data_IF_274072508034
#
_entry.id   IF_274072508034
#
_cell.length_a   1.000
_cell.length_b   1.000
_cell.length_c   1.000
_cell.angle_alpha   90.00
_cell.angle_beta   90.00
_cell.angle_gamma   90.00
#
_symmetry.space_group_name_H-M   'P 1'
#
loop_
_entity.id
_entity.type
_entity.pdbx_description
1 polymer ?
#
# COMPACT_ATOMS: atom_id res chain seq x y z
N UNK A 1 18.97 63.21 14.25
CA UNK A 1 18.66 61.90 15.05
C UNK A 1 17.92 60.97 15.50
N UNK A 2 16.39 61.09 14.76
CA UNK A 2 15.74 60.12 15.85
C UNK A 2 14.33 59.30 15.06
N UNK A 3 14.50 59.96 13.63
CA UNK A 3 13.71 59.23 12.92
C UNK A 3 14.29 57.84 12.26
N UNK A 4 15.51 57.77 12.16
CA UNK A 4 16.63 56.41 11.58
C UNK A 4 15.85 55.08 12.31
N UNK A 5 15.75 55.08 13.67
CA UNK A 5 15.75 54.16 14.54
C UNK A 5 13.75 53.47 14.46
N UNK A 6 13.12 54.59 13.79
CA UNK A 6 11.84 53.54 13.61
C UNK A 6 11.41 53.17 12.61
N UNK A 7 12.11 53.35 11.42
CA UNK A 7 11.96 52.57 10.49
C UNK A 7 12.46 50.82 10.59
N UNK A 8 13.29 50.70 10.87
CA UNK A 8 13.84 49.53 11.11
C UNK A 8 12.28 48.73 11.67
N UNK A 9 11.80 49.18 12.72
CA UNK A 9 10.47 48.67 13.62
C UNK A 9 9.24 47.97 12.51
N UNK A 10 9.33 49.44 12.06
CA UNK A 10 7.66 49.27 10.86
C UNK A 10 7.70 48.01 9.99
N UNK A 11 9.55 48.33 9.45
CA UNK A 11 9.39 46.83 8.69
C UNK A 11 9.58 45.35 9.13
N UNK A 12 10.18 45.39 10.47
CA UNK A 12 10.27 44.23 10.98
C UNK A 12 8.49 44.16 11.43
N UNK A 13 7.76 45.03 12.14
CA UNK A 13 5.99 44.35 12.38
C UNK A 13 5.12 44.22 11.22
N UNK A 14 5.85 44.65 9.95
CA UNK A 14 4.74 44.27 8.76
C UNK A 14 5.73 43.00 7.87
N UNK A 15 6.77 42.67 8.01
CA UNK A 15 7.22 41.28 7.68
C UNK A 15 6.22 39.91 8.95
N UNK A 16 6.48 40.51 10.35
CA UNK A 16 5.85 39.23 11.30
C UNK A 16 4.84 39.55 11.03
N UNK A 17 3.70 40.63 10.37
CA UNK A 17 2.44 40.38 10.29
C UNK A 17 2.37 39.18 8.66
N UNK A 18 2.90 39.57 7.68
CA UNK A 18 3.04 38.98 6.57
C UNK A 18 3.17 37.16 6.96
N UNK A 19 4.22 36.93 7.97
CA UNK A 19 4.23 35.74 7.80
C UNK A 19 3.17 34.81 9.25
N UNK A 20 2.64 35.61 10.49
CA UNK A 20 2.03 34.80 10.90
C UNK A 20 0.49 35.19 10.58
N UNK A 21 -0.34 35.94 9.42
CA UNK A 21 -1.38 36.00 8.87
C UNK A 21 -1.67 35.04 7.94
N UNK A 22 -0.22 35.43 6.73
CA UNK A 22 -0.19 34.37 5.59
C UNK A 22 -0.29 33.08 5.99
N UNK A 23 -0.27 32.73 7.22
CA UNK A 23 -1.10 30.92 6.99
C UNK A 23 -1.75 30.31 7.22
N UNK A 24 -2.88 31.60 7.65
CA UNK A 24 -4.40 31.43 8.03
C UNK A 24 -5.26 31.32 7.32
N UNK A 25 -5.15 32.16 5.90
CA UNK A 25 -6.65 32.10 5.27
C UNK A 25 -5.92 32.01 4.04
N UNK A 26 -6.02 30.56 3.53
CA UNK A 26 -5.71 29.82 1.86
C UNK A 26 -7.56 29.51 2.00
N UNK A 27 -8.50 30.35 1.48
CA UNK A 27 -9.67 29.80 1.56
C UNK A 27 -9.41 28.80 0.29
N UNK A 28 -10.11 27.19 0.57
CA UNK A 28 -9.81 26.39 -0.55
C UNK A 28 -8.72 25.24 0.18
N UNK A 29 -8.06 24.99 1.14
CA UNK A 29 -7.61 24.12 1.45
C UNK A 29 -8.74 23.72 2.84
N UNK A 30 -9.59 22.36 1.84
CA UNK A 30 -10.32 21.25 2.79
C UNK A 30 -9.40 21.19 3.75
N UNK A 31 -10.24 21.06 5.06
CA UNK A 31 -9.65 20.71 6.39
C UNK A 31 -9.83 18.95 6.11
N UNK A 32 -8.29 18.81 6.13
CA UNK A 32 -7.96 17.30 5.95
C UNK A 32 -8.57 16.63 7.02
N UNK A 33 -9.18 15.55 7.72
CA UNK A 33 -9.60 14.81 8.57
C UNK A 33 -7.99 13.65 8.22
N UNK A 34 -7.24 13.53 9.10
CA UNK A 34 -6.56 12.23 9.84
C UNK A 34 -7.63 10.42 9.41
N UNK A 35 -6.80 9.73 8.55
CA UNK A 35 -6.86 8.42 9.01
C UNK A 35 -7.31 8.49 10.47
N UNK A 36 -8.24 7.70 11.33
CA UNK A 36 -8.20 6.64 12.19
C UNK A 36 -7.13 5.96 12.20
N UNK A 37 -6.54 5.87 13.99
CA UNK A 37 -5.76 4.99 14.37
C UNK A 37 -6.11 3.43 14.37
N UNK A 38 -7.68 3.16 14.53
CA UNK A 38 -7.86 1.69 14.17
C UNK A 38 -8.57 1.71 13.27
N UNK A 39 -9.23 0.53 12.76
CA UNK A 39 -9.73 -0.06 11.47
C UNK A 39 -10.99 -0.32 11.56
N UNK A 40 -11.75 -0.36 13.06
CA UNK A 40 -12.82 -0.18 12.97
C UNK A 40 -14.21 0.95 12.96
N UNK A 41 -13.15 2.00 13.04
CA UNK A 41 -13.39 3.49 13.02
C UNK A 41 -14.20 3.69 11.61
N UNK A 42 -13.53 2.83 10.06
CA UNK A 42 -13.44 3.23 9.30
C UNK A 42 -14.88 2.30 8.48
N UNK A 43 -15.38 3.38 8.15
CA UNK A 43 -16.64 3.03 7.08
C UNK A 43 -16.45 2.14 6.01
N UNK A 44 -16.73 0.77 5.92
CA UNK A 44 -16.78 0.17 4.74
C UNK A 44 -16.73 0.22 3.30
N UNK A 45 -17.71 1.70 3.04
CA UNK A 45 -17.79 1.84 2.01
C UNK A 45 -16.81 3.16 1.73
N UNK A 46 -15.96 2.93 2.49
CA UNK A 46 -14.93 4.12 1.99
C UNK A 46 -13.31 3.10 1.78
N UNK A 47 -13.58 1.59 1.93
CA UNK A 47 -12.35 0.56 1.99
C UNK A 47 -12.31 0.56 0.42
N UNK A 48 -11.35 -0.16 -0.03
CA UNK A 48 -11.22 -0.55 -1.59
C UNK A 48 -11.57 -2.04 -1.82
N UNK A 49 -11.71 -2.78 -0.24
CA UNK A 49 -11.87 -4.53 -0.38
C UNK A 49 -13.08 -5.00 -1.19
N UNK A 50 -14.20 -4.06 -1.30
CA UNK A 50 -15.39 -4.30 -2.60
C UNK A 50 -15.08 -4.37 -3.83
N UNK A 51 -13.91 -3.34 -4.49
CA UNK A 51 -13.42 -3.39 -5.30
C UNK A 51 -11.88 -4.13 -6.02
N UNK A 52 -11.22 -4.37 -5.06
CA UNK A 52 -10.04 -5.36 -5.07
C UNK A 52 -10.73 -6.75 -5.24
N UNK A 53 -11.93 -7.15 -4.81
CA UNK A 53 -12.25 -8.04 -4.64
C UNK A 53 -12.85 -8.56 -6.08
N UNK A 54 -13.96 -7.76 -6.75
CA UNK A 54 -14.43 -7.46 -8.02
C UNK A 54 -12.90 -7.52 -8.82
N UNK A 55 -12.00 -6.94 -8.83
CA UNK A 55 -10.54 -7.38 -9.50
C UNK A 55 -9.86 -8.39 -9.70
N UNK A 56 -9.69 -9.25 -8.24
CA UNK A 56 -9.39 -10.10 -8.32
C UNK A 56 -9.72 -11.31 -9.07
N UNK A 57 -11.21 -11.03 -9.16
CA UNK A 57 -12.19 -12.03 -10.00
C UNK A 57 -12.19 -12.18 -11.31
N UNK A 58 -11.15 -10.64 -11.86
CA UNK A 58 -10.72 -10.63 -13.48
C UNK A 58 -9.37 -11.98 -13.85
N UNK A 59 -8.47 -11.94 -13.16
CA UNK A 59 -7.50 -13.06 -12.53
C UNK A 59 -8.05 -14.72 -13.37
N UNK A 60 -9.17 -15.13 -12.82
CA UNK A 60 -10.13 -16.64 -12.51
C UNK A 60 -9.39 -16.84 -14.12
N UNK A 61 -9.95 -18.25 -14.52
CA UNK A 61 -9.02 -19.17 -15.63
C UNK A 61 -9.88 -19.04 -16.62
N UNK A 62 -11.14 -17.98 -17.03
CA UNK A 62 -11.65 -17.63 -18.04
C UNK A 62 -10.94 -16.62 -19.32
N UNK A 63 -10.11 -15.92 -18.39
CA UNK A 63 -8.87 -15.49 -19.50
C UNK A 63 -7.54 -16.36 -19.32
N UNK A 64 -7.30 -17.72 -19.39
CA UNK A 64 -6.29 -18.78 -18.61
C UNK A 64 -5.50 -18.44 -17.78
N UNK A 65 -4.65 -19.31 -17.71
CA UNK A 65 -3.86 -19.46 -16.23
C UNK A 65 -2.68 -18.21 -16.78
N UNK A 66 -2.87 -17.37 -15.61
CA UNK A 66 -1.58 -16.20 -15.41
C UNK A 66 0.33 -17.06 -15.29
N UNK A 67 0.68 -16.79 -16.26
CA UNK A 67 2.03 -17.71 -15.86
C UNK A 67 2.53 -17.75 -14.24
N UNK A 68 3.47 -19.09 -13.98
CA UNK A 68 4.45 -18.59 -12.79
C UNK A 68 5.24 -17.69 -13.37
N UNK A 69 5.86 -17.00 -12.08
CA UNK A 69 6.97 -15.99 -12.24
C UNK A 69 8.42 -17.08 -12.62
N UNK A 70 8.31 -16.15 -14.56
CA UNK A 70 9.66 -16.12 -14.43
C UNK A 70 10.87 -15.24 -14.25
N UNK A 71 11.92 -15.51 -13.43
CA UNK A 71 12.95 -14.81 -13.29
C UNK A 71 13.25 -13.88 -13.97
N UNK A 72 12.83 -13.01 -14.75
CA UNK A 72 14.31 -12.49 -15.79
C UNK A 72 13.98 -10.86 -14.93
N UNK A 73 15.20 -10.11 -14.14
CA UNK A 73 14.88 -8.74 -13.87
C UNK A 73 15.13 -7.83 -15.09
N UNK A 74 14.13 -7.25 -15.19
CA UNK A 74 14.25 -5.78 -16.34
C UNK A 74 14.32 -4.70 -15.39
N UNK A 75 15.39 -3.88 -15.62
CA UNK A 75 15.22 -2.72 -14.56
C UNK A 75 13.88 -1.70 -14.88
N UNK A 76 13.52 -1.67 -15.61
CA UNK A 76 11.99 -0.90 -15.92
C UNK A 76 11.19 -1.74 -15.49
N UNK A 77 10.77 -3.04 -14.86
CA UNK A 77 9.34 -3.53 -14.86
C UNK A 77 8.89 -3.46 -13.40
N UNK A 78 7.56 -3.16 -12.95
CA UNK A 78 7.10 -3.63 -11.94
C UNK A 78 6.81 -4.67 -11.09
N UNK A 79 6.94 -5.81 -11.91
CA UNK A 79 6.74 -7.14 -11.64
C UNK A 79 5.39 -6.97 -12.13
N UNK A 80 4.30 -6.27 -12.97
CA UNK A 80 2.84 -6.06 -12.81
C UNK A 80 3.02 -7.11 -14.38
N UNK A 81 1.40 -7.34 -14.39
CA UNK A 81 0.89 -8.29 -15.89
C UNK A 81 0.33 -7.67 -16.68
N UNK A 82 0.52 -6.00 -16.12
CA UNK A 82 -0.13 -4.60 -17.41
C UNK A 82 0.59 -3.76 -17.25
N UNK A 83 0.44 -3.16 -17.86
CA UNK A 83 1.01 -1.38 -17.85
C UNK A 83 0.28 -1.12 -16.72
N UNK A 84 0.65 0.37 -15.61
CA UNK A 84 0.63 0.79 -15.05
C UNK A 84 0.86 2.36 -15.24
N UNK A 85 -0.43 3.21 -15.12
CA UNK A 85 -1.16 4.66 -15.68
C UNK A 85 -1.22 5.17 -14.12
N UNK A 86 -0.47 6.72 -13.81
CA UNK A 86 -0.92 7.55 -12.87
C UNK A 86 -1.28 8.93 -13.48
N UNK A 87 -2.73 9.46 -13.66
CA UNK A 87 -2.94 10.64 -13.81
C UNK A 87 -2.64 10.54 -15.52
N UNK A 88 -2.69 9.66 -16.33
CA UNK A 88 -2.65 9.54 -17.76
C UNK A 88 -0.72 9.18 -17.88
N UNK A 89 -0.27 9.19 -17.12
CA UNK A 89 1.36 8.79 -17.36
C UNK A 89 1.88 7.23 -17.30
N UNK A 90 2.81 7.05 -18.05
CA UNK A 90 3.04 5.69 -17.66
C UNK A 90 4.44 5.54 -16.61
N UNK A 91 3.87 4.94 -15.24
CA UNK A 91 4.84 4.67 -14.82
C UNK A 91 4.98 3.26 -14.25
N UNK A 92 5.01 2.28 -15.26
CA UNK A 92 5.75 1.25 -15.26
C UNK A 92 5.20 0.15 -16.11
N UNK A 93 5.81 -0.72 -17.03
CA UNK A 93 5.20 -1.88 -17.74
C UNK A 93 5.04 -2.63 -17.70
N UNK A 94 4.23 -3.33 -17.59
CA UNK A 94 3.53 -4.62 -17.56
C UNK A 94 4.86 -5.77 -18.26
N UNK A 95 4.66 -6.93 -17.20
CA UNK A 95 5.83 -7.78 -18.37
C UNK A 95 4.83 -8.54 -19.67
N UNK A 96 5.76 -8.52 -20.51
CA UNK A 96 4.90 -8.93 -21.96
C UNK A 96 4.29 -10.13 -21.94
N UNK A 97 4.48 -10.88 -21.37
CA UNK A 97 4.11 -12.95 -21.21
C UNK A 97 3.06 -12.49 -19.97
N UNK A 98 2.91 -11.29 -19.47
CA UNK A 98 1.69 -11.14 -18.21
C UNK A 98 2.21 -11.80 -17.08
N UNK A 99 3.17 -12.89 -16.52
CA UNK A 99 3.71 -13.18 -15.56
C UNK A 99 3.92 -11.83 -14.57
N UNK A 100 4.02 -11.81 -13.07
CA UNK A 100 3.73 -10.58 -12.14
C UNK A 100 4.72 -11.34 -10.80
N UNK A 101 5.11 -10.88 -10.05
CA UNK A 101 5.83 -10.73 -8.81
C UNK A 101 4.58 -9.94 -7.82
N UNK A 102 5.39 -11.22 -6.76
CA UNK A 102 3.81 -11.15 -5.07
C UNK A 102 3.91 -9.63 -5.39
N UNK A 103 4.54 -8.42 -4.93
CA UNK A 103 4.29 -7.31 -4.57
C UNK A 103 3.78 -6.14 -5.49
N UNK A 104 4.29 -6.89 -6.73
CA UNK A 104 3.67 -6.60 -8.37
C UNK A 104 2.53 -6.24 -8.45
N UNK A 105 1.45 -7.33 -8.12
CA UNK A 105 0.85 -8.02 -8.67
C UNK A 105 -0.19 -7.16 -7.15
N UNK A 106 0.02 -7.43 -5.74
CA UNK A 106 -0.42 -6.40 -5.16
C UNK A 106 -0.82 -4.69 -5.14
N UNK A 107 0.64 -4.39 -5.95
CA UNK A 107 0.63 -2.95 -6.53
C UNK A 107 -0.35 -2.65 -7.49
N UNK A 108 -0.88 -3.77 -8.39
CA UNK A 108 -1.39 -3.67 -9.41
C UNK A 108 -2.71 -3.39 -8.99
N UNK A 109 -3.19 -4.61 -8.22
CA UNK A 109 -4.71 -4.79 -7.82
C UNK A 109 -5.07 -3.45 -6.55
N UNK A 110 -3.88 -3.08 -6.19
CA UNK A 110 -4.12 -1.58 -5.82
C UNK A 110 -4.41 -0.54 -6.52
N UNK A 111 -3.68 -0.33 -7.34
CA UNK A 111 -3.52 0.82 -8.82
C UNK A 111 -5.40 0.57 -9.25
N UNK A 112 -5.40 -0.72 -10.08
CA UNK A 112 -6.78 -0.63 -10.40
C UNK A 112 -7.73 -0.64 -9.37
N UNK A 113 -7.80 -0.80 -8.50
CA UNK A 113 -8.99 -0.52 -7.16
C UNK A 113 -9.02 1.29 -7.07
N UNK A 114 -8.30 1.48 -6.87
CA UNK A 114 -7.88 3.25 -6.99
C UNK A 114 -8.30 3.66 -7.69
N UNK A 115 -8.90 5.06 -7.92
CA UNK A 115 -9.40 6.25 -8.73
C UNK A 115 -8.56 7.10 -8.71
N UNK A 116 -9.02 8.22 -9.64
CA UNK A 116 -7.80 9.36 -9.39
C UNK A 116 -8.56 10.26 -8.63
N UNK A 117 -9.29 10.10 -7.87
CA UNK A 117 -10.06 10.90 -7.09
C UNK A 117 -9.25 10.47 -5.32
N UNK A 118 -9.01 9.44 -5.20
CA UNK A 118 -8.02 8.73 -4.55
C UNK A 118 -6.94 9.55 -4.40
N UNK A 119 -5.90 9.61 -5.62
CA UNK A 119 -4.66 9.81 -5.04
C UNK A 119 -4.38 11.55 -5.91
N UNK A 120 -6.29 12.12 -5.77
CA UNK A 120 -5.97 13.72 -5.51
C UNK A 120 -5.40 14.25 -3.77
N UNK A 121 -5.32 12.80 -3.34
CA UNK A 121 -5.44 12.89 -1.33
C UNK A 121 -3.86 12.62 -0.78
N UNK A 122 -3.26 12.26 -2.12
CA UNK A 122 -2.00 11.81 -1.27
C UNK A 122 -1.22 12.79 -0.40
N UNK A 123 -1.02 12.24 0.87
CA UNK A 123 0.30 12.90 1.50
C UNK A 123 1.29 13.41 1.10
N UNK A 124 1.79 12.89 0.27
CA UNK A 124 2.99 13.03 -0.50
C UNK A 124 2.99 14.43 -1.54
N UNK A 125 3.28 15.50 -0.99
CA UNK A 125 2.98 16.65 -2.13
C UNK A 125 1.90 16.93 -2.88
N UNK A 126 2.02 17.65 -3.77
CA UNK A 126 0.69 17.79 -4.47
C UNK A 126 0.10 16.89 -5.80
N UNK A 127 0.35 15.55 -4.90
CA UNK A 127 0.05 14.24 -5.39
C UNK A 127 0.82 14.35 -7.18
N UNK A 128 1.64 14.96 -7.76
CA UNK A 128 2.51 14.99 -8.29
C UNK A 128 2.89 13.83 -9.11
N UNK A 129 3.79 13.39 -10.28
CA UNK A 129 4.15 12.40 -10.50
C UNK A 129 5.76 11.93 -9.55
N UNK A 130 6.32 13.12 -9.41
CA UNK A 130 7.85 12.67 -8.43
C UNK A 130 7.14 12.25 -6.75
N UNK A 131 6.41 12.91 -6.40
CA UNK A 131 5.27 11.92 -5.18
C UNK A 131 4.90 10.79 -5.23
N UNK A 132 4.35 10.60 -6.34
CA UNK A 132 3.92 9.44 -6.75
C UNK A 132 5.20 7.79 -6.60
N UNK A 133 6.18 8.83 -7.54
CA UNK A 133 7.10 7.72 -7.61
C UNK A 133 7.82 7.04 -6.33
N UNK A 134 7.74 8.40 -5.13
CA UNK A 134 8.07 8.59 -4.24
C UNK A 134 7.12 7.10 -3.04
N UNK A 135 6.32 7.49 -3.44
CA UNK A 135 5.42 6.75 -2.95
C UNK A 135 5.26 5.48 -3.15
N UNK A 136 5.43 5.04 -4.74
CA UNK A 136 5.55 3.79 -5.34
C UNK A 136 7.18 2.76 -5.16
N UNK A 137 8.29 3.81 -4.64
CA UNK A 137 9.11 3.41 -4.08
C UNK A 137 8.89 2.77 -2.63
N UNK A 138 8.71 3.30 -2.00
CA UNK A 138 7.84 2.91 -0.17
C UNK A 138 7.56 1.69 -0.26
N UNK A 139 6.10 1.52 -1.28
CA UNK A 139 5.41 0.56 -1.81
C UNK A 139 5.95 -0.43 -1.77
N UNK A 140 7.01 -0.71 -2.74
CA UNK A 140 7.92 -1.42 -2.87
C UNK A 140 8.93 -2.34 -1.80
N UNK A 141 9.08 -1.18 -0.85
CA UNK A 141 9.54 -1.26 0.14
C UNK A 141 10.84 -0.53 -0.14
N UNK A 142 11.64 0.33 1.39
CA UNK A 142 12.60 0.02 2.01
C UNK A 142 12.70 0.16 3.42
N UNK A 143 12.21 -1.07 3.81
CA UNK A 143 12.23 -1.96 5.08
C UNK A 143 10.89 -3.21 4.72
N UNK A 144 11.24 -3.99 5.37
CA UNK A 144 10.55 -5.53 5.47
C UNK A 144 9.19 -5.30 5.34
N UNK A 145 8.31 -3.94 6.07
CA UNK A 145 6.72 -3.61 6.21
C UNK A 145 6.40 -3.05 4.92
N UNK A 146 7.40 -2.76 3.91
CA UNK A 146 6.95 -2.02 2.37
C UNK A 146 5.52 -1.40 2.15
N UNK A 147 4.71 -2.02 1.70
CA UNK A 147 3.22 -1.03 1.69
C UNK A 147 2.35 -1.27 2.68
N UNK A 148 3.02 -1.97 3.81
CA UNK A 148 2.63 -1.78 5.42
C UNK A 148 2.58 -0.17 5.66
N UNK A 149 3.77 -0.12 5.77
CA UNK A 149 3.94 1.63 5.54
C UNK A 149 4.23 2.47 4.93
N UNK A 150 4.45 2.36 3.60
CA UNK A 150 3.58 3.34 2.56
C UNK A 150 2.27 4.07 2.53
N UNK A 151 1.22 2.77 2.70
CA UNK A 151 0.05 3.21 2.91
C UNK A 151 -0.49 3.99 4.33
N UNK A 152 -0.58 3.63 5.29
CA UNK A 152 -0.87 4.28 6.25
C UNK A 152 0.41 6.44 6.10
N UNK A 153 1.33 5.74 5.69
CA UNK A 153 2.06 7.31 5.63
C UNK A 153 1.75 8.24 4.74
N UNK A 154 1.13 7.61 3.34
CA UNK A 154 0.31 8.11 2.22
C UNK A 154 -1.43 8.76 2.49
N UNK A 155 -1.98 8.33 3.77
CA UNK A 155 -2.75 8.39 3.76
C UNK A 155 -4.25 7.17 2.99
N UNK A 156 -3.50 6.11 2.39
CA UNK A 156 -4.05 5.65 1.33
C UNK A 156 -4.68 4.00 2.19
N UNK A 157 -4.11 4.08 3.28
CA UNK A 157 -4.30 2.98 4.08
C UNK A 157 -4.51 2.48 5.51
N UNK A 158 -4.96 1.54 6.18
CA UNK A 158 -4.70 1.87 7.51
C UNK A 158 -4.30 0.21 8.29
N UNK A 159 -3.15 0.30 9.45
CA UNK A 159 -2.29 -0.83 9.56
C UNK A 159 -4.16 -1.87 10.43
N UNK A 160 -4.21 -2.81 10.24
CA UNK A 160 -4.88 -4.06 10.65
C UNK A 160 -4.15 -4.52 12.03
N UNK A 161 -4.17 -4.02 13.06
CA UNK A 161 -3.28 -4.44 14.11
C UNK A 161 -4.15 -5.52 14.58
N UNK A 162 -5.73 -6.24 14.65
CA UNK A 162 -5.85 -7.08 15.20
C UNK A 162 -6.20 -7.59 14.06
N UNK A 163 -6.17 -9.24 14.48
CA UNK A 163 -6.24 -9.91 12.61
C UNK A 163 -7.42 -10.77 12.49
N UNK A 164 -8.43 -10.30 13.98
CA UNK A 164 -10.06 -10.47 13.72
C UNK A 164 -10.95 -9.38 12.99
N UNK A 165 -9.98 -8.20 13.10
CA UNK A 165 -10.52 -7.43 11.70
C UNK A 165 -10.19 -7.52 10.40
N UNK A 166 -9.54 -8.40 10.40
CA UNK A 166 -9.10 -8.36 8.49
C UNK A 166 -10.43 -8.56 7.82
N UNK A 167 -10.56 -8.71 6.66
CA UNK A 167 -11.24 -8.69 5.64
C UNK A 167 -11.17 -9.04 4.14
N UNK A 168 -11.08 -10.29 3.64
CA UNK A 168 -11.26 -10.79 2.27
C UNK A 168 -10.78 -8.83 1.30
N UNK A 169 -9.72 -9.05 0.37
CA UNK A 169 -9.05 -7.25 -0.02
C UNK A 169 -8.07 -7.24 0.85
N UNK A 170 -8.03 -6.96 1.86
CA UNK A 170 -6.98 -6.76 2.64
C UNK A 170 -5.53 -7.08 2.15
N UNK A 171 -4.78 -5.87 2.17
CA UNK A 171 -2.96 -6.29 1.50
C UNK A 171 -2.96 -6.98 2.64
N UNK A 172 -1.88 -7.81 2.64
CA UNK A 172 -1.01 -8.48 3.54
C UNK A 172 0.55 -8.54 2.84
N UNK A 173 1.12 -8.56 3.84
CA UNK A 173 3.15 -8.46 3.62
C UNK A 173 3.08 -9.33 4.39
N UNK A 174 4.08 -10.67 4.32
CA UNK A 174 4.25 -11.58 5.41
C UNK A 174 6.25 -11.44 5.47
N UNK A 175 6.79 -12.61 6.57
CA UNK A 175 8.14 -12.83 6.51
C UNK A 175 8.04 -14.13 6.97
N UNK A 176 9.09 -15.23 5.98
CA UNK A 176 9.33 -16.66 6.94
C UNK A 176 10.58 -16.26 7.98
N UNK A 177 10.41 -17.14 8.92
CA UNK A 177 11.41 -17.48 9.70
C UNK A 177 12.42 -17.72 9.23
N UNK A 178 14.25 -17.37 9.64
CA UNK A 178 15.56 -17.29 8.65
C UNK A 178 15.62 -18.57 8.07
N UNK A 179 16.01 -19.38 6.72
CA UNK A 179 16.02 -20.24 6.77
C UNK A 179 17.58 -20.84 7.50
N UNK A 180 17.61 -22.34 7.76
CA UNK A 180 18.67 -22.71 9.03
C UNK A 180 20.11 -22.82 7.99
N UNK A 181 20.13 -23.43 7.00
CA UNK A 181 21.30 -23.38 6.10
C UNK A 181 22.01 -21.28 5.84
N UNK A 182 21.02 -20.69 5.31
CA UNK A 182 21.33 -19.67 4.76
C UNK A 182 21.12 -18.55 5.84
N UNK A 183 20.59 -18.59 7.31
CA UNK A 183 20.14 -17.26 8.07
C UNK A 183 19.20 -16.47 7.10
N UNK A 184 18.79 -16.63 5.98
CA UNK A 184 17.83 -15.40 5.62
C UNK A 184 16.32 -15.93 5.59
N UNK A 185 15.75 -14.58 6.00
CA UNK A 185 14.73 -14.71 5.97
C UNK A 185 13.98 -14.62 4.41
N UNK A 186 12.93 -14.63 3.96
CA UNK A 186 11.72 -14.29 2.54
C UNK A 186 10.66 -13.54 2.88
N UNK A 187 10.40 -12.58 2.12
CA UNK A 187 9.03 -11.78 2.23
C UNK A 187 8.29 -12.18 1.26
N UNK A 188 7.07 -12.24 1.10
CA UNK A 188 6.22 -12.55 -0.03
C UNK A 188 4.97 -11.48 0.77
N UNK A 189 4.07 -11.52 -0.51
CA UNK A 189 2.66 -10.34 -0.37
C UNK A 189 1.38 -10.91 -1.12
N UNK A 190 0.49 -10.51 -0.87
CA UNK A 190 -0.68 -10.59 -1.77
C UNK A 190 -2.22 -10.10 -0.76
N UNK A 191 -3.46 -10.69 -1.13
CA UNK A 191 -4.75 -10.00 -1.34
C UNK A 191 -5.21 -11.06 -0.07
N UNK A 192 -5.52 -10.96 1.38
CA UNK A 192 -5.86 -11.59 2.15
C UNK A 192 -7.37 -11.89 1.69
N UNK A 193 -8.09 -13.37 1.76
CA UNK A 193 -9.18 -13.62 1.68
C UNK A 193 -10.16 -14.52 2.80
N UNK A 194 -9.49 -15.06 3.53
CA UNK A 194 -9.65 -15.70 5.19
C UNK A 194 -8.80 -16.03 5.94
N UNK A 195 -9.42 -15.95 7.45
CA UNK A 195 -7.96 -17.03 8.48
C UNK A 195 -8.54 -18.01 8.25
N UNK A 196 -7.63 -18.83 8.20
CA UNK A 196 -7.39 -20.48 8.39
C UNK A 196 -7.70 -20.82 10.18
N UNK A 197 -8.81 -21.73 10.69
CA UNK A 197 -8.54 -21.72 12.29
C UNK A 197 -9.01 -23.09 12.49
N UNK A 198 -8.37 -23.63 13.51
CA UNK A 198 -8.36 -25.06 14.03
C UNK A 198 -9.63 -25.22 14.68
N UNK A 199 -9.63 -26.66 15.33
CA UNK A 199 -10.72 -26.80 15.89
C UNK A 199 -10.91 -26.16 17.64
N UNK A 200 -10.25 -25.07 18.11
CA UNK A 200 -10.57 -24.58 19.01
C UNK A 200 -10.61 -23.18 18.69
N UNK A 201 -10.89 -22.67 17.23
CA UNK A 201 -10.79 -21.60 16.43
C UNK A 201 -10.18 -20.44 16.49
N UNK A 202 -8.62 -21.12 16.78
CA UNK A 202 -7.44 -20.45 16.80
C UNK A 202 -6.98 -20.37 15.32
N UNK A 203 -6.38 -18.66 14.99
CA UNK A 203 -5.96 -18.56 13.53
C UNK A 203 -4.58 -19.26 13.50
N UNK A 204 -4.61 -20.39 12.68
CA UNK A 204 -3.17 -20.86 12.62
C UNK A 204 -2.78 -20.72 11.26
N UNK A 205 -3.48 -20.18 9.92
CA UNK A 205 -2.73 -19.86 8.69
C UNK A 205 -3.62 -18.72 8.34
N UNK A 206 -3.76 -19.00 6.61
CA UNK A 206 -4.70 -17.69 6.02
C UNK A 206 -4.96 -18.21 4.36
N UNK A 207 -6.09 -18.26 3.87
CA UNK A 207 -5.99 -17.91 2.25
C UNK A 207 -5.66 -16.83 1.85
N UNK A 208 -4.49 -16.98 0.86
CA UNK A 208 -4.17 -15.90 0.07
C UNK A 208 -4.11 -15.73 -1.55
N UNK A 209 -4.78 -14.37 -2.29
CA UNK A 209 -4.59 -14.43 -3.18
C UNK A 209 -3.55 -13.78 -3.60
N UNK A 210 -2.81 -14.51 -4.27
CA UNK A 210 -0.77 -14.12 -4.57
C UNK A 210 -0.30 -14.95 -6.10
N UNK A 211 0.28 -14.40 -6.19
CA UNK A 211 1.86 -15.00 -7.26
C UNK A 211 2.30 -16.39 -6.90
N UNK A 212 2.54 -17.46 -7.50
CA UNK A 212 3.01 -18.60 -7.04
C UNK A 212 3.82 -19.02 -8.11
N UNK A 213 4.82 -20.34 -7.76
CA UNK A 213 4.96 -21.23 -8.55
C UNK A 213 4.13 -21.50 -9.86
N UNK A 214 2.97 -21.90 -9.52
CA UNK A 214 1.83 -22.24 -10.91
C UNK A 214 1.58 -20.72 -11.47
N UNK A 215 2.03 -19.17 -11.05
CA UNK A 215 1.16 -18.85 -11.65
C UNK A 215 -0.21 -17.71 -10.47
N UNK A 216 -1.14 -17.04 -10.77
CA UNK A 216 -1.47 -16.41 -9.85
C UNK A 216 -2.67 -17.00 -9.70
N UNK A 217 -3.11 -17.55 -8.47
CA UNK A 217 -4.12 -18.53 -7.46
C UNK A 217 -4.13 -17.87 -6.43
N UNK A 218 -5.11 -18.45 -5.74
CA UNK A 218 -5.89 -18.40 -4.50
C UNK A 218 -5.34 -19.94 -3.79
N UNK A 219 -4.48 -19.79 -3.04
CA UNK A 219 -3.67 -20.82 -2.16
C UNK A 219 -3.79 -20.41 -0.39
N UNK A 220 -3.65 -21.52 0.59
CA UNK A 220 -3.76 -21.79 1.70
C UNK A 220 -2.12 -21.96 2.39
N UNK A 221 -1.65 -20.74 3.50
CA UNK A 221 -0.55 -20.72 3.59
C UNK A 221 -0.66 -20.90 5.63
N UNK A 222 0.27 -21.05 6.12
CA UNK A 222 0.29 -21.52 7.58
C UNK A 222 1.37 -21.03 8.57
N UNK A 223 0.82 -20.83 9.44
CA UNK A 223 1.87 -20.10 10.39
C UNK A 223 2.56 -20.92 10.98
N UNK A 224 3.90 -20.97 11.43
CA UNK A 224 4.68 -21.75 12.53
C UNK A 224 5.89 -20.95 12.90
N UNK A 225 6.87 -22.16 13.29
CA UNK A 225 7.94 -21.77 14.32
C UNK A 225 9.46 -22.04 13.24
N UNK A 226 9.35 -22.61 12.85
CA UNK A 226 10.58 -23.59 12.17
C UNK A 226 11.31 -22.72 10.96
N UNK A 227 11.80 -23.28 10.48
CA UNK A 227 12.73 -22.27 8.91
C UNK A 227 11.53 -22.32 8.05
N UNK A 228 11.93 -21.25 6.95
CA UNK A 228 11.06 -21.06 6.27
C UNK A 228 9.62 -20.86 6.30
N UNK A 229 9.41 -21.24 7.59
CA UNK A 229 7.43 -20.88 7.78
C UNK A 229 7.29 -19.34 8.03
N UNK A 230 6.05 -19.36 8.05
CA UNK A 230 5.55 -18.15 8.16
C UNK A 230 5.21 -17.49 9.74
N UNK A 231 6.59 -16.42 9.73
CA UNK A 231 6.12 -15.84 11.11
C UNK A 231 4.72 -14.75 11.34
N UNK A 232 4.12 -15.35 12.37
CA UNK A 232 2.99 -14.88 12.59
C UNK A 232 2.71 -13.17 13.30
N UNK A 233 4.41 -12.83 13.92
CA UNK A 233 4.69 -11.90 13.93
C UNK A 233 5.37 -10.73 13.07
N UNK A 234 5.42 -11.17 12.31
CA UNK A 234 6.18 -10.73 10.72
C UNK A 234 5.03 -10.54 9.87
N UNK A 235 4.10 -10.92 10.17
CA UNK A 235 2.58 -10.40 8.99
C UNK A 235 1.90 -9.33 9.30
N UNK A 236 1.96 -8.27 8.60
CA UNK A 236 1.54 -6.68 8.34
C UNK A 236 0.04 -7.09 6.85
N UNK A 237 -0.92 -6.33 8.05
CA UNK A 237 -2.42 -6.50 7.02
C UNK A 237 -2.22 -4.67 6.85
N UNK A 238 -2.60 -3.86 5.65
CA UNK A 238 -3.19 -3.10 5.37
C UNK A 238 -4.79 -2.88 4.78
N UNK A 239 -6.04 -2.58 5.25
CA UNK A 239 -6.91 -1.90 4.61
C UNK A 239 -6.60 -0.75 3.85
N UNK A 240 -6.57 -0.78 2.48
CA UNK A 240 -6.76 0.50 1.67
C UNK A 240 -8.39 1.14 1.87
N UNK A 241 -8.11 2.56 1.78
CA UNK A 241 -8.76 3.28 1.63
C UNK A 241 -9.06 4.36 0.73
N UNK A 242 -10.67 5.10 0.33
CA UNK A 242 -10.27 5.85 -0.31
C UNK A 242 -10.59 6.79 0.64
N UNK A 243 -10.10 7.83 0.35
CA UNK A 243 -10.22 9.87 1.59
C UNK A 243 -11.61 9.89 0.71
N UNK A 244 -11.87 10.66 1.66
CA UNK A 244 -13.18 11.85 1.19
C UNK A 244 -12.86 13.10 2.20
#
# INVERSE_FOLDING_TARGET
>A
MFWEKYKIWLISLGVLFVCVFGYCMIPGISRWRSLPDDVSKVSMRDCLNRKIQKIILTYNEANGPFPAEKWKPDATGLGTTRDIYYRGHLIGKGNPDKSSFCIGLVFEVFMRASDDLMFSSLKVGDGGLDDFNLFRKRFYGFTKRSFADALPLAGLGIEVKDFEQARPGDLLQLWRNPAADTGKSSGHSGIFQEWLRDTENNIVGFTLFQVSGQGISILKEYFGDKPREIDRNQTYIVRAVIRK
#
